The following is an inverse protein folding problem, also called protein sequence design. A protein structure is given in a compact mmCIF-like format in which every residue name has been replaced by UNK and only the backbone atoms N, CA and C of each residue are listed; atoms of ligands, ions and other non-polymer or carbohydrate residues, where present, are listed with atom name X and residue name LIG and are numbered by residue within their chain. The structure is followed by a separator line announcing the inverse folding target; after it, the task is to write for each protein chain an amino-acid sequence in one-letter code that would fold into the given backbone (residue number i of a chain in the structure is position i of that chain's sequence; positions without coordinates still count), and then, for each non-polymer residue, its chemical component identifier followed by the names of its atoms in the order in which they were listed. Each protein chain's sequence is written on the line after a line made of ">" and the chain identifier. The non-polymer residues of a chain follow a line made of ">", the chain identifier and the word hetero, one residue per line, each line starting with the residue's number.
data_IF_756330613342
#
_entry.id   IF_756330613342
#
_cell.length_a   1.000
_cell.length_b   1.000
_cell.length_c   1.000
_cell.angle_alpha   90.00
_cell.angle_beta   90.00
_cell.angle_gamma   90.00
#
_symmetry.space_group_name_H-M   'P 1'
#
loop_
_entity.id
_entity.type
_entity.pdbx_description
1 polymer ?
#
# COMPACT_ATOMS: atom_id res chain seq x y z
N UNK A 1 7.31 -21.57 15.05
CA UNK A 1 7.20 -20.65 13.89
C UNK A 1 8.01 -19.86 13.28
N UNK A 2 8.94 -20.54 12.27
CA UNK A 2 10.40 -19.70 11.94
C UNK A 2 10.05 -18.64 11.13
N UNK A 3 10.70 -17.59 11.60
CA UNK A 3 10.57 -16.13 11.28
C UNK A 3 11.32 -15.74 10.00
N UNK A 4 10.74 -15.85 8.76
CA UNK A 4 11.48 -15.63 7.43
C UNK A 4 11.47 -14.44 7.36
N UNK A 5 12.67 -13.68 7.28
CA UNK A 5 13.15 -12.33 6.59
C UNK A 5 12.50 -12.28 5.44
N UNK A 6 11.82 -11.17 4.78
CA UNK A 6 11.23 -10.80 3.59
C UNK A 6 12.37 -10.14 3.26
N UNK A 7 12.88 -10.12 1.55
CA UNK A 7 13.99 -9.34 1.34
C UNK A 7 13.95 -8.12 1.48
N UNK A 8 15.19 -7.58 1.69
CA UNK A 8 15.27 -6.47 2.19
C UNK A 8 16.21 -5.75 0.88
N UNK A 9 15.97 -5.37 0.21
CA UNK A 9 16.82 -4.27 -0.61
C UNK A 9 16.64 -2.92 -0.32
N UNK A 10 18.23 -2.61 -0.58
CA UNK A 10 18.65 -1.06 -0.36
C UNK A 10 18.34 0.25 -1.79
N UNK A 11 17.90 0.79 -1.51
CA UNK A 11 17.86 1.79 -2.86
C UNK A 11 19.48 1.89 -3.00
N UNK A 12 20.19 1.93 -2.42
CA UNK A 12 21.55 1.85 -2.42
C UNK A 12 22.19 0.81 -3.03
N UNK A 13 22.17 -0.09 -3.12
CA UNK A 13 22.30 -1.31 -3.72
C UNK A 13 21.81 -2.10 -4.84
N UNK A 14 20.57 -0.81 -5.27
CA UNK A 14 19.67 -1.03 -6.64
C UNK A 14 20.99 -0.45 -7.55
N UNK A 15 21.99 -1.28 -8.37
CA UNK A 15 22.69 -0.62 -8.90
C UNK A 15 21.95 0.02 -10.09
N UNK A 16 22.64 1.27 -11.10
CA UNK A 16 21.30 1.97 -11.64
C UNK A 16 20.71 1.00 -12.62
N UNK A 17 19.61 0.61 -12.43
CA UNK A 17 18.43 0.16 -13.19
C UNK A 17 17.69 -0.67 -13.19
N UNK A 18 18.11 -1.82 -11.88
CA UNK A 18 17.34 -2.94 -12.17
C UNK A 18 16.99 -3.63 -11.04
N UNK A 19 15.23 -3.39 -10.42
CA UNK A 19 15.09 -4.58 -9.67
C UNK A 19 15.67 -6.00 -9.79
N UNK A 20 16.07 -6.68 -9.01
CA UNK A 20 16.99 -7.35 -9.10
C UNK A 20 15.98 -8.62 -9.76
N UNK A 21 16.51 -9.17 -11.21
CA UNK A 21 15.54 -10.28 -11.72
C UNK A 21 15.37 -11.21 -10.74
N UNK A 22 15.59 -11.64 -9.89
CA UNK A 22 15.31 -12.85 -9.06
C UNK A 22 14.15 -12.21 -8.36
N UNK A 23 13.59 -10.95 -8.04
CA UNK A 23 12.60 -10.89 -7.60
C UNK A 23 10.85 -10.99 -8.72
N UNK A 24 11.42 -10.89 -9.91
CA UNK A 24 10.39 -11.49 -10.75
C UNK A 24 10.50 -12.52 -10.96
N UNK A 25 11.75 -13.50 -11.19
CA UNK A 25 11.78 -14.96 -11.21
C UNK A 25 10.73 -15.91 -9.94
N UNK A 26 11.26 -15.15 -8.33
CA UNK A 26 10.38 -15.43 -7.49
C UNK A 26 9.27 -15.52 -6.92
N UNK A 27 8.75 -14.90 -7.69
CA UNK A 27 6.80 -14.38 -7.63
C UNK A 27 6.81 -13.60 -6.24
N UNK A 28 7.71 -12.52 -5.96
CA UNK A 28 7.73 -12.44 -4.33
C UNK A 28 7.35 -10.96 -4.89
N UNK A 29 5.79 -10.71 -4.24
CA UNK A 29 4.59 -9.55 -4.09
C UNK A 29 4.88 -8.96 -3.37
N UNK A 30 6.13 -8.89 -2.21
CA UNK A 30 6.20 -7.85 -1.02
C UNK A 30 8.21 -7.94 -0.84
N UNK A 31 8.10 -6.76 0.00
CA UNK A 31 9.93 -6.68 0.01
C UNK A 31 10.00 -5.84 0.89
N UNK A 32 11.12 -5.22 1.27
CA UNK A 32 11.37 -4.17 2.22
C UNK A 32 12.05 -3.10 1.10
N UNK A 33 12.21 -2.22 1.72
CA UNK A 33 13.17 -0.91 0.81
C UNK A 33 13.79 -0.49 2.02
N UNK A 34 14.86 -0.66 2.08
CA UNK A 34 16.35 0.37 2.82
C UNK A 34 16.57 1.88 2.62
N UNK A 35 17.21 2.39 2.92
CA UNK A 35 18.27 3.67 2.58
C UNK A 35 17.32 4.57 1.59
N UNK A 36 15.82 4.65 1.58
CA UNK A 36 14.42 5.28 0.78
C UNK A 36 15.05 7.26 1.15
N UNK A 37 15.92 7.70 1.50
CA UNK A 37 16.39 8.66 1.81
C UNK A 37 14.91 9.62 2.17
N UNK A 38 14.19 8.86 3.20
CA UNK A 38 12.93 9.55 3.82
C UNK A 38 13.65 9.55 5.27
N UNK A 39 14.24 11.09 6.02
CA UNK A 39 14.26 11.45 7.30
C UNK A 39 13.36 10.20 8.29
N UNK A 40 14.40 9.93 9.50
CA UNK A 40 13.98 9.19 10.41
C UNK A 40 12.84 9.47 11.66
N UNK A 41 13.42 11.01 11.32
CA UNK A 41 12.42 11.83 12.11
C UNK A 41 11.25 12.21 11.71
N UNK A 42 11.41 12.11 10.45
CA UNK A 42 9.83 12.70 9.69
C UNK A 42 8.97 11.54 9.59
N UNK A 43 9.60 9.81 9.72
CA UNK A 43 8.53 8.55 10.25
C UNK A 43 8.36 8.66 11.78
N UNK A 44 9.55 8.97 11.76
CA UNK A 44 9.06 9.19 13.84
C UNK A 44 8.24 9.83 14.36
N UNK A 45 8.00 11.39 13.47
CA UNK A 45 7.08 12.24 13.81
C UNK A 45 5.33 11.49 13.47
N UNK A 46 5.83 11.42 11.65
CA UNK A 46 3.97 10.29 11.28
C UNK A 46 3.88 9.47 12.52
N UNK A 47 4.40 8.81 12.87
CA UNK A 47 4.01 7.24 13.92
C UNK A 47 3.68 8.02 15.09
N UNK A 48 4.51 9.02 15.49
CA UNK A 48 3.85 9.88 16.90
C UNK A 48 2.66 10.22 16.62
N UNK A 49 2.59 11.43 15.72
CA UNK A 49 1.26 11.89 15.49
C UNK A 49 -0.25 10.96 15.23
N UNK A 50 0.20 9.74 14.49
CA UNK A 50 -0.81 8.76 14.18
C UNK A 50 -1.24 8.07 15.68
N UNK A 51 -0.32 7.72 16.50
CA UNK A 51 -0.37 7.25 17.91
C UNK A 51 -1.28 8.23 18.73
N UNK A 52 -0.92 9.68 18.57
CA UNK A 52 -1.56 10.37 19.41
C UNK A 52 -2.65 10.47 19.17
N UNK A 53 -3.37 10.58 17.90
CA UNK A 53 -4.70 10.31 17.41
C UNK A 53 -5.47 9.44 17.57
N UNK A 54 -5.15 8.32 17.61
CA UNK A 54 -5.62 7.05 18.22
C UNK A 54 -6.06 6.81 19.79
N UNK A 55 -4.83 7.54 20.55
CA UNK A 55 -5.34 7.73 22.09
C UNK A 55 -6.05 8.35 22.45
N UNK A 56 -6.99 9.13 21.53
CA UNK A 56 -7.83 10.58 21.73
C UNK A 56 -9.10 9.23 22.29
N UNK A 57 -9.82 10.14 23.49
CA UNK A 57 -10.91 9.22 23.68
C UNK A 57 -12.12 9.07 22.41
N UNK A 58 -12.29 8.05 22.50
CA UNK A 58 -13.49 8.21 21.49
C UNK A 58 -14.03 9.43 20.70
N UNK A 59 -14.72 9.87 21.36
CA UNK A 59 -16.00 11.07 20.99
C UNK A 59 -15.05 11.87 19.88
N UNK A 60 -13.25 12.06 20.25
CA UNK A 60 -12.98 13.11 19.25
C UNK A 60 -12.51 12.19 18.58
N UNK A 61 -12.53 11.10 18.16
CA UNK A 61 -11.82 9.99 16.58
C UNK A 61 -13.57 10.36 15.92
N UNK A 62 -14.33 9.70 16.72
CA UNK A 62 -15.58 9.65 15.74
C UNK A 62 -16.21 11.40 14.81
N UNK A 63 -15.39 12.16 15.52
CA UNK A 63 -15.70 13.79 14.59
C UNK A 63 -14.92 13.61 13.27
N UNK A 64 -14.42 12.86 12.87
CA UNK A 64 -14.10 12.82 11.72
C UNK A 64 -14.10 11.43 10.90
N UNK A 65 -15.24 10.38 11.53
CA UNK A 65 -16.25 9.26 11.07
C UNK A 65 -16.57 9.58 9.84
N UNK A 66 -16.80 9.09 9.13
CA UNK A 66 -17.35 9.12 7.64
C UNK A 66 -19.25 9.19 7.95
N UNK A 67 -20.19 9.78 7.24
CA UNK A 67 -21.30 9.74 7.38
C UNK A 67 -21.70 8.65 6.85
N UNK A 68 -22.73 7.78 7.06
CA UNK A 68 -23.30 6.39 6.82
C UNK A 68 -23.69 6.35 5.31
N UNK A 69 -23.92 7.66 4.72
CA UNK A 69 -24.50 7.72 3.47
C UNK A 69 -23.31 8.00 2.63
N UNK A 70 -21.80 8.80 3.02
CA UNK A 70 -21.04 8.61 2.55
C UNK A 70 -20.28 7.39 1.34
N UNK A 71 -20.37 7.93 0.31
CA UNK A 71 -19.57 6.94 -1.14
C UNK A 71 -17.99 7.56 -0.74
N UNK A 72 -17.83 8.29 0.00
CA UNK A 72 -16.03 8.08 0.69
C UNK A 72 -15.61 7.07 1.48
N UNK A 73 -14.39 6.54 1.43
CA UNK A 73 -13.80 6.06 2.06
C UNK A 73 -13.17 6.68 3.13
N UNK A 74 -12.84 7.96 2.85
CA UNK A 74 -11.87 8.43 4.03
C UNK A 74 -13.14 8.91 5.28
N UNK A 75 -11.95 9.37 6.22
CA UNK A 75 -12.81 9.17 7.72
C UNK A 75 -12.36 8.23 8.34
N UNK A 76 -12.74 8.36 10.09
CA UNK A 76 -12.22 7.21 10.48
C UNK A 76 -13.13 6.29 10.86
N UNK A 77 -13.18 4.79 11.37
CA UNK A 77 -14.06 3.93 11.62
C UNK A 77 -13.24 2.64 12.52
N UNK A 78 -14.20 1.97 12.81
CA UNK A 78 -13.77 0.62 13.55
C UNK A 78 -14.57 -0.13 12.63
N UNK A 79 -14.78 -0.29 11.44
CA UNK A 79 -15.18 -1.69 10.67
C UNK A 79 -14.86 -1.29 9.21
N UNK A 80 -14.07 -2.34 8.51
CA UNK A 80 -13.51 -2.27 7.04
C UNK A 80 -15.24 -2.63 6.57
N UNK A 81 -15.42 -2.06 6.01
CA UNK A 81 -16.23 -1.82 4.19
C UNK A 81 -17.18 -3.38 4.82
N UNK A 82 -16.80 -4.58 4.05
CA UNK A 82 -17.22 -5.74 4.20
C UNK A 82 -16.51 -7.02 5.54
N UNK A 83 -16.74 -6.93 6.79
CA UNK A 83 -16.65 -8.47 7.58
C UNK A 83 -16.62 -9.70 6.70
N UNK A 84 -15.81 -10.83 7.16
CA UNK A 84 -15.76 -11.64 6.30
C UNK A 84 -17.07 -12.79 7.34
N UNK A 85 -18.50 -12.83 6.81
CA UNK A 85 -18.87 -13.91 7.30
C UNK A 85 -19.15 -14.32 8.53
N UNK A 86 -19.36 -13.68 9.82
CA UNK A 86 -19.77 -13.82 10.72
C UNK A 86 -18.34 -13.12 11.63
N UNK A 87 -16.83 -13.26 11.31
CA UNK A 87 -15.73 -12.70 11.59
C UNK A 87 -15.73 -10.80 11.84
N UNK A 88 -15.53 -10.40 12.18
CA UNK A 88 -14.86 -8.80 13.03
C UNK A 88 -13.79 -8.70 12.42
N UNK A 89 -13.37 -8.05 12.13
CA UNK A 89 -11.65 -7.27 11.86
C UNK A 89 -11.39 -6.35 13.14
N UNK A 90 -10.66 -6.80 13.86
CA UNK A 90 -10.51 -6.08 15.01
C UNK A 90 -9.64 -4.66 14.57
N UNK A 91 -9.95 -3.83 14.10
CA UNK A 91 -9.16 -2.82 13.53
C UNK A 91 -9.79 -1.33 13.80
N UNK A 92 -9.23 -0.23 14.50
CA UNK A 92 -10.00 0.80 13.89
C UNK A 92 -8.96 1.59 13.01
N UNK A 93 -9.61 2.22 12.01
CA UNK A 93 -8.85 3.16 10.70
C UNK A 93 -9.16 4.26 10.55
N UNK A 94 -8.40 5.15 10.37
CA UNK A 94 -8.74 6.48 9.46
C UNK A 94 -7.94 6.33 7.92
N UNK A 95 -8.75 6.57 7.32
CA UNK A 95 -8.37 7.32 5.60
C UNK A 95 -8.49 8.22 5.28
N UNK A 96 -7.74 9.09 4.77
CA UNK A 96 -7.42 10.49 3.92
C UNK A 96 -6.44 10.46 2.96
N UNK A 97 -7.12 11.12 1.86
CA UNK A 97 -5.86 11.58 0.57
C UNK A 97 -4.79 12.26 1.30
N UNK A 98 -3.76 11.75 0.51
CA UNK A 98 -2.39 13.09 0.55
C UNK A 98 -2.15 13.50 -0.49
N UNK A 99 -2.61 12.87 -1.56
CA UNK A 99 -2.41 13.34 -3.21
C UNK A 99 -3.09 13.11 -3.96
N UNK A 100 -3.97 13.82 -4.84
CA UNK A 100 -3.51 14.71 -5.79
C UNK A 100 -3.90 16.02 -4.52
N UNK A 101 -3.55 17.13 -5.01
CA UNK A 101 -3.59 18.36 -4.03
C UNK A 101 -5.45 18.60 -3.93
N UNK A 102 -5.42 18.82 -5.02
CA UNK A 102 -7.52 18.80 -5.50
C UNK A 102 -8.14 17.70 -4.63
N UNK A 103 -7.74 16.33 -4.48
CA UNK A 103 -8.19 15.24 -3.56
C UNK A 103 -8.06 15.26 -2.20
N UNK A 104 -7.08 16.52 -1.49
CA UNK A 104 -6.90 16.26 0.05
C UNK A 104 -8.22 17.03 0.40
N UNK A 105 -8.96 16.53 1.26
CA UNK A 105 -10.06 16.95 2.18
C UNK A 105 -9.83 17.28 3.74
N UNK A 106 -9.33 18.18 3.95
CA UNK A 106 -8.63 18.60 5.30
C UNK A 106 -9.74 17.99 6.35
N UNK A 107 -11.20 17.79 5.75
CA UNK A 107 -12.29 17.66 6.95
C UNK A 107 -11.90 16.29 7.93
N UNK A 108 -11.59 15.51 6.65
CA UNK A 108 -10.83 13.76 7.47
C UNK A 108 -9.93 14.38 7.60
N UNK A 109 -9.27 14.98 8.28
CA UNK A 109 -7.70 15.31 8.95
C UNK A 109 -7.87 15.69 10.14
N UNK A 110 -7.35 14.58 11.36
CA UNK A 110 -7.24 15.36 12.51
C UNK A 110 -6.63 16.29 13.10
N UNK A 111 -7.38 17.13 13.70
CA UNK A 111 -6.77 18.70 14.17
C UNK A 111 -5.96 18.42 15.93
N UNK A 112 -6.15 17.33 16.59
CA UNK A 112 -5.87 16.66 17.27
C UNK A 112 -4.63 15.36 17.13
N UNK A 113 -3.68 15.25 17.25
CA UNK A 113 -2.58 16.34 17.54
C UNK A 113 -2.16 17.99 16.84
N UNK A 114 -2.24 19.07 16.80
CA UNK A 114 -2.19 20.40 16.03
C UNK A 114 -0.95 20.24 15.15
N UNK A 115 -0.21 19.32 15.13
CA UNK A 115 1.32 18.86 14.44
C UNK A 115 0.89 17.70 13.24
N UNK A 116 -0.39 17.04 13.19
CA UNK A 116 -0.83 15.96 12.53
C UNK A 116 -0.67 16.31 10.97
N UNK A 117 -1.50 17.41 10.59
CA UNK A 117 -1.56 17.73 9.42
C UNK A 117 -0.34 17.91 9.20
N UNK A 118 1.15 19.00 9.87
CA UNK A 118 2.50 19.32 8.92
C UNK A 118 3.04 18.04 8.60
N UNK A 119 2.69 16.89 9.90
CA UNK A 119 3.58 15.35 9.67
C UNK A 119 3.21 14.89 8.33
N UNK A 120 1.77 14.85 8.34
CA UNK A 120 1.64 14.17 6.98
C UNK A 120 1.73 14.67 5.31
N UNK A 121 1.96 16.19 5.92
CA UNK A 121 2.49 17.08 4.68
C UNK A 121 3.72 16.88 4.46
N UNK A 122 4.22 16.90 5.53
CA UNK A 122 6.19 16.69 5.12
C UNK A 122 6.31 15.34 4.53
N UNK A 123 5.89 14.26 5.35
CA UNK A 123 6.28 12.87 4.64
C UNK A 123 5.23 12.59 3.23
N UNK A 124 4.27 12.91 3.00
CA UNK A 124 4.17 13.10 1.45
C UNK A 124 4.76 13.65 0.60
N UNK A 125 5.77 15.12 0.92
CA UNK A 125 7.04 15.24 0.00
C UNK A 125 7.47 14.39 -0.45
N UNK A 126 8.68 13.45 0.62
CA UNK A 126 9.34 12.69 0.53
C UNK A 126 8.72 11.41 0.08
N UNK A 127 7.52 11.00 0.13
CA UNK A 127 7.06 9.63 -0.16
C UNK A 127 6.78 10.10 -1.72
N UNK A 128 6.51 11.06 -2.33
CA UNK A 128 6.61 11.51 -3.49
C UNK A 128 8.00 11.34 -4.71
N UNK A 129 9.32 11.49 -3.70
CA UNK A 129 10.32 11.09 -4.52
C UNK A 129 10.62 9.88 -4.30
N UNK A 130 10.18 9.00 -3.52
CA UNK A 130 10.03 8.02 -3.09
C UNK A 130 9.53 7.11 -4.53
N UNK A 131 8.18 7.08 -4.34
CA UNK A 131 7.18 6.43 -5.52
C UNK A 131 7.83 6.68 -6.95
N UNK A 132 8.49 7.84 -6.91
CA UNK A 132 8.69 8.12 -7.91
C UNK A 132 10.21 6.53 -9.27
N UNK A 133 11.16 6.99 -7.98
CA UNK A 133 12.38 6.27 -8.37
C UNK A 133 11.74 4.67 -7.58
N UNK A 134 10.33 4.72 -7.38
CA UNK A 134 10.14 2.97 -7.27
C UNK A 134 9.29 2.44 -8.73
N UNK A 135 8.67 3.46 -9.06
CA UNK A 135 7.95 3.02 -10.42
C UNK A 135 8.80 3.16 -11.74
N UNK A 136 9.94 4.15 -11.56
CA UNK A 136 11.03 4.12 -12.92
C UNK A 136 11.58 2.76 -12.75
N UNK A 137 12.18 2.37 -11.45
CA UNK A 137 12.46 1.35 -10.80
C UNK A 137 11.80 -0.12 -11.53
N UNK A 138 10.58 -0.16 -11.73
CA UNK A 138 9.94 -0.89 -12.09
C UNK A 138 9.80 -0.93 -13.21
N UNK A 139 9.53 0.03 -14.03
CA UNK A 139 9.21 0.46 -15.48
C UNK A 139 10.61 -0.30 -15.96
N UNK A 140 11.70 -0.37 -15.57
CA UNK A 140 13.22 -0.73 -16.04
C UNK A 140 13.60 -2.29 -15.99
N UNK A 141 12.53 -2.79 -14.55
CA UNK A 141 12.63 -4.16 -14.26
C UNK A 141 11.49 -4.91 -15.52
N UNK A 142 10.72 -4.15 -16.38
CA UNK A 142 9.98 -4.97 -17.07
C UNK A 142 10.40 -4.41 -18.47
N UNK A 143 11.53 -3.81 -18.98
CA UNK A 143 12.58 -3.56 -19.70
C UNK A 143 11.55 -2.70 -20.90
N UNK A 144 11.31 -1.41 -19.89
CA UNK A 144 10.71 -0.28 -20.29
C UNK A 144 11.53 1.09 -20.00
N UNK A 145 11.31 2.08 -20.48
CA UNK A 145 12.24 3.48 -20.20
C UNK A 145 11.57 3.65 -19.01
N UNK A 146 12.54 4.50 -18.05
CA UNK A 146 12.25 5.51 -17.01
C UNK A 146 10.98 5.92 -16.79
N UNK A 147 10.50 6.55 -18.10
CA UNK A 147 9.77 7.65 -18.31
C UNK A 147 7.99 6.68 -18.22
N UNK A 148 8.13 6.01 -18.55
CA UNK A 148 6.62 4.50 -18.59
C UNK A 148 5.64 4.70 -17.65
N UNK A 149 5.95 5.20 -16.24
CA UNK A 149 5.45 4.17 -15.32
C UNK A 149 4.24 5.15 -14.35
N UNK A 150 3.21 5.25 -14.14
CA UNK A 150 2.00 6.02 -13.94
C UNK A 150 1.49 5.36 -12.78
N UNK A 151 1.60 5.74 -11.56
CA UNK A 151 1.23 5.10 -10.44
C UNK A 151 -0.40 4.95 -9.84
N UNK A 152 -0.36 3.87 -9.40
CA UNK A 152 -1.63 2.99 -8.97
C UNK A 152 -1.49 2.25 -7.08
N UNK A 153 -2.91 2.26 -6.55
CA UNK A 153 -3.31 1.47 -5.15
C UNK A 153 -4.59 1.02 -5.06
N UNK A 154 -5.26 0.51 -4.17
CA UNK A 154 -4.80 -0.99 -3.07
C UNK A 154 -5.56 -1.07 -1.98
N UNK A 155 -6.23 -2.26 -1.33
CA UNK A 155 -7.05 -3.36 -0.90
C UNK A 155 -6.56 -4.41 0.15
N UNK A 156 -5.04 -5.30 -0.14
CA UNK A 156 -4.69 -6.34 -0.74
C UNK A 156 -4.72 -6.39 -2.40
N UNK A 157 -3.48 -5.88 -2.95
CA UNK A 157 -3.73 -4.19 -3.21
C UNK A 157 -4.22 -4.04 -4.94
N UNK A 158 -5.11 -3.31 -4.52
CA UNK A 158 -6.22 -2.45 -5.72
C UNK A 158 -5.55 -1.66 -6.64
N UNK A 159 -3.74 -2.09 -6.16
CA UNK A 159 -2.68 -0.58 -6.70
C UNK A 159 -2.19 -1.34 -7.86
N UNK A 160 -1.12 -0.97 -8.21
CA UNK A 160 0.62 -0.90 -8.43
C UNK A 160 1.39 -1.27 -6.85
N UNK A 161 1.19 -0.24 -6.12
CA UNK A 161 2.26 -0.53 -4.63
C UNK A 161 1.24 0.56 -3.84
N UNK A 162 1.46 -0.45 -2.79
CA UNK A 162 1.20 0.06 -1.23
C UNK A 162 2.33 0.58 -0.41
N UNK A 163 3.08 1.59 0.04
CA UNK A 163 4.15 1.75 1.02
C UNK A 163 3.75 1.68 2.26
N UNK A 164 3.95 0.15 3.35
CA UNK A 164 3.49 0.81 4.59
C UNK A 164 4.79 0.90 5.65
N UNK A 165 4.71 1.67 6.60
CA UNK A 165 5.69 1.50 7.67
C UNK A 165 4.65 0.89 8.98
N UNK A 166 5.22 -0.06 9.37
CA UNK A 166 4.77 -0.76 10.58
C UNK A 166 5.24 0.72 12.07
N UNK A 167 4.59 -0.10 13.50
CA UNK A 167 5.52 0.41 14.53
C UNK A 167 6.38 -0.74 14.43
N UNK A 168 7.21 -0.81 15.81
CA UNK A 168 7.95 -1.74 16.17
C UNK A 168 7.36 -3.49 16.28
N UNK A 169 6.19 -3.31 16.89
CA UNK A 169 4.82 -4.94 17.11
C UNK A 169 4.66 -5.49 15.53
N UNK A 170 5.44 -6.85 15.56
CA UNK A 170 5.06 -7.85 14.53
C UNK A 170 3.97 -8.15 13.90
N UNK A 171 3.27 -9.05 12.98
CA UNK A 171 2.01 -9.30 12.29
C UNK A 171 1.85 -9.23 11.30
N UNK A 172 2.28 -8.52 10.50
CA UNK A 172 2.35 -8.72 9.13
C UNK A 172 2.32 -10.29 8.66
N UNK A 173 1.56 -10.90 7.56
CA UNK A 173 2.01 -12.08 7.54
C UNK A 173 1.86 -11.94 5.58
N UNK A 174 2.64 -13.20 5.13
CA UNK A 174 2.65 -13.11 3.75
C UNK A 174 2.35 -14.49 3.19
N UNK A 175 1.04 -14.59 2.21
CA UNK A 175 0.88 -16.36 1.44
C UNK A 175 1.72 -16.33 0.59
N UNK A 176 2.56 -17.56 0.95
CA UNK A 176 3.84 -17.97 -0.34
C UNK A 176 3.66 -19.48 -0.50
N UNK A 177 3.64 -20.26 -1.25
CA UNK A 177 4.53 -21.97 -1.63
C UNK A 177 2.84 -22.58 -0.46
N UNK A 178 1.71 -22.05 -0.35
CA UNK A 178 0.45 -22.80 0.59
C UNK A 178 0.84 -22.44 1.90
N UNK A 179 1.70 -21.51 2.35
CA UNK A 179 1.79 -21.39 3.42
C UNK A 179 1.95 -19.88 4.29
N UNK A 180 1.67 -19.69 5.42
CA UNK A 180 1.86 -17.79 5.99
C UNK A 180 3.06 -17.94 6.54
N UNK A 181 3.84 -17.01 6.27
CA UNK A 181 4.97 -16.70 6.68
C UNK A 181 4.87 -15.33 7.29
N UNK A 182 5.50 -15.26 8.23
CA UNK A 182 5.67 -13.68 9.59
C UNK A 182 6.75 -12.81 8.89
N UNK A 183 6.14 -11.49 8.65
CA UNK A 183 7.09 -10.27 8.00
C UNK A 183 8.03 -10.14 9.11
N UNK A 184 9.61 -10.42 9.02
CA UNK A 184 10.16 -9.70 10.07
C UNK A 184 10.34 -8.11 9.89
N UNK A 185 10.14 -7.32 10.57
CA UNK A 185 10.67 -5.58 9.71
C UNK A 185 12.14 -5.49 9.65
N UNK A 186 12.45 -4.85 8.91
CA UNK A 186 13.69 -4.15 9.20
C UNK A 186 13.51 -2.82 9.83
N UNK A 187 14.12 -2.45 10.78
CA UNK A 187 14.51 -0.87 10.85
C UNK A 187 14.74 0.20 10.11
N UNK A 188 13.36 1.12 10.07
CA UNK A 188 13.63 2.22 9.30
C UNK A 188 13.51 1.98 8.08
N UNK A 189 12.95 0.36 7.73
CA UNK A 189 12.22 -0.18 6.21
C UNK A 189 11.23 0.48 5.77
N UNK A 190 10.65 0.22 4.48
CA UNK A 190 9.41 0.75 3.75
C UNK A 190 9.23 -0.85 3.76
N UNK A 191 8.06 -1.34 4.26
CA UNK A 191 7.43 -2.01 3.20
C UNK A 191 6.58 -2.47 2.22
N UNK A 192 6.97 -2.71 0.85
CA UNK A 192 6.53 -2.57 0.07
C UNK A 192 5.36 -3.93 -0.39
N UNK A 193 4.51 -3.48 -1.37
CA UNK A 193 3.62 -4.25 -1.75
C UNK A 193 3.01 -4.13 -3.11
N UNK A 194 3.27 -4.93 -3.84
CA UNK A 194 3.04 -5.39 -5.32
C UNK A 194 1.22 -5.25 -5.40
N UNK A 195 0.62 -4.98 -6.02
CA UNK A 195 -1.18 -5.47 -6.22
C UNK A 195 -1.52 -5.51 -7.87
N UNK A 196 -2.98 -5.22 -7.29
CA UNK A 196 -3.69 -5.98 -8.86
C UNK A 196 -3.19 -5.44 -10.10
N UNK A 197 -2.80 -4.04 -10.09
CA UNK A 197 -3.15 -3.60 -10.77
C UNK A 197 -1.51 -3.33 -11.76
N UNK A 198 -0.68 -3.50 -11.31
CA UNK A 198 0.71 -3.57 -11.20
C UNK A 198 0.83 -5.03 -12.22
N UNK A 199 0.17 -6.08 -11.30
CA UNK A 199 0.27 -7.14 -12.08
C UNK A 199 -0.87 -7.21 -13.39
N UNK A 200 -1.61 -6.32 -12.98
CA UNK A 200 -2.24 -6.40 -14.61
C UNK A 200 -1.83 -5.71 -15.30
N UNK A 201 -0.76 -4.51 -15.56
CA UNK A 201 -0.10 -3.99 -15.80
C UNK A 201 0.75 -4.43 -16.98
N UNK A 202 1.30 -5.18 -15.65
CA UNK A 202 2.90 -6.42 -16.36
C UNK A 202 2.57 -7.81 -16.89
N UNK A 203 1.30 -7.74 -17.36
CA UNK A 203 0.42 -9.24 -17.79
C UNK A 203 1.18 -10.26 -16.99
N UNK A 204 1.11 -9.99 -15.62
CA UNK A 204 1.76 -11.06 -14.63
C UNK A 204 2.71 -11.49 -14.39
N UNK A 205 4.10 -10.70 -14.63
CA UNK A 205 5.20 -10.66 -14.52
C UNK A 205 5.63 -9.64 -12.99
N UNK A 206 4.81 -9.16 -12.62
CA UNK A 206 4.92 -8.80 -11.42
C UNK A 206 3.80 -9.45 -10.69
N UNK A 207 3.79 -9.89 -9.53
CA UNK A 207 2.90 -10.94 -8.78
C UNK A 207 1.97 -10.05 -6.99
N UNK A 208 0.52 -9.63 -7.21
CA UNK A 208 0.46 -9.38 -6.36
C UNK A 208 0.35 -11.01 -5.15
N UNK A 209 0.13 -10.53 -3.80
CA UNK A 209 0.32 -12.02 -3.01
C UNK A 209 -0.52 -11.05 -1.53
N UNK A 210 -1.25 -12.38 -1.64
CA UNK A 210 -2.50 -12.09 -0.36
C UNK A 210 -1.45 -12.16 0.80
N UNK A 211 -1.95 -11.42 1.70
CA UNK A 211 -1.58 -10.95 3.05
C UNK A 211 -2.59 -10.49 3.84
N UNK A 212 -1.75 -10.52 5.17
CA UNK A 212 -3.35 -10.67 6.14
C UNK A 212 -2.30 -10.04 7.60
N UNK A 213 -2.94 -9.28 8.44
CA UNK A 213 -2.47 -8.98 9.66
C UNK A 213 -2.91 -9.55 10.97
N UNK A 214 -2.09 -10.13 11.98
CA UNK A 214 -2.44 -11.11 13.23
C UNK A 214 -2.47 -9.89 14.16
N UNK A 215 -3.25 -10.01 15.72
CA UNK A 215 -3.67 -9.15 16.29
C UNK A 215 -2.60 -9.66 17.58
N UNK A 216 -1.89 -8.59 18.54
CA UNK A 216 -1.52 -9.32 19.82
C UNK A 216 -1.85 -8.66 21.03
N UNK A 217 -2.06 -9.92 21.67
CA UNK A 217 -2.51 -9.71 23.27
C UNK A 217 -2.20 -8.62 24.14
N UNK A 218 -0.84 -8.06 23.88
CA UNK A 218 0.00 -7.73 24.72
C UNK A 218 0.60 -5.68 24.78
N UNK A 219 0.41 -5.61 23.28
CA UNK A 219 0.45 -4.33 22.54
C UNK A 219 -0.13 -4.22 21.31
N UNK A 220 -0.32 -2.88 21.13
CA UNK A 220 -1.23 -2.30 19.81
C UNK A 220 -0.23 -2.68 18.80
N UNK A 221 -0.79 -3.35 17.85
CA UNK A 221 0.47 -3.10 16.86
C UNK A 221 -0.29 -1.89 15.89
N UNK A 222 0.12 -1.05 14.98
CA UNK A 222 -0.21 0.20 14.27
C UNK A 222 0.31 -0.09 12.99
N UNK A 223 0.13 0.61 12.04
CA UNK A 223 0.51 1.01 10.93
C UNK A 223 -0.04 1.96 9.92
N UNK A 224 0.73 2.73 9.03
CA UNK A 224 0.86 3.57 8.37
C UNK A 224 1.14 3.22 6.73
N UNK A 225 -0.33 2.31 6.23
CA UNK A 225 -0.29 2.20 4.74
C UNK A 225 -0.42 3.47 3.94
N UNK A 226 0.62 3.64 3.10
CA UNK A 226 -0.13 4.82 1.67
C UNK A 226 0.02 4.14 0.66
N UNK A 227 -1.29 4.60 0.17
CA UNK A 227 -1.80 4.56 -1.08
C UNK A 227 -2.27 5.06 -2.00
N UNK A 228 -1.22 5.18 -3.50
CA UNK A 228 -0.86 5.69 -4.33
C UNK A 228 -1.78 5.74 -5.74
N UNK A 229 -3.10 5.97 -5.41
CA UNK A 229 -4.33 5.37 -6.35
C UNK A 229 -4.35 5.82 -8.20
N UNK A 230 -4.80 5.06 -9.03
CA UNK A 230 -5.19 5.70 -10.26
C UNK A 230 -6.08 6.21 -10.35
N UNK A 231 -6.55 6.82 -11.46
CA UNK A 231 -7.62 7.56 -11.48
C UNK A 231 -8.78 6.75 -11.34
N UNK A 232 -10.40 7.42 -10.79
CA UNK A 232 -11.05 6.02 -11.35
C UNK A 232 -11.56 5.57 -12.48
N UNK A 233 -11.24 6.64 -13.31
CA UNK A 233 -11.57 6.95 -14.76
C UNK A 233 -10.53 6.15 -15.42
N UNK A 234 -9.03 6.17 -15.04
CA UNK A 234 -8.28 5.58 -15.73
C UNK A 234 -8.93 3.83 -16.27
N UNK A 235 -8.15 3.48 -17.43
CA UNK A 235 -9.01 2.25 -18.08
C UNK A 235 -7.50 1.50 -17.93
N UNK A 236 -7.60 0.66 -17.21
CA UNK A 236 -6.23 -0.24 -16.92
C UNK A 236 -6.20 -1.61 -17.52
N UNK A 237 -5.41 -2.37 -18.20
CA UNK A 237 -5.09 -3.46 -18.75
C UNK A 237 -2.98 -3.83 -18.90
N UNK A 238 -3.43 -5.25 -19.51
CA UNK A 238 -1.91 -5.80 -19.87
C UNK A 238 -1.04 -4.43 -21.07
N UNK A 239 -0.05 -3.89 -20.40
CA UNK A 239 1.03 -3.14 -21.62
C UNK A 239 1.24 -3.28 -23.11
N UNK A 240 0.92 -3.23 -23.76
CA UNK A 240 1.12 -3.69 -24.95
C UNK A 240 2.11 -4.43 -25.22
N UNK A 241 2.96 -3.59 -25.07
CA UNK A 241 4.98 -3.69 -25.05
C UNK A 241 5.07 -5.75 -23.96
N UNK A 242 4.23 -5.84 -23.20
CA UNK A 242 4.40 -7.44 -22.59
C UNK A 242 3.12 -8.55 -23.17
N UNK A 243 2.67 -8.25 -24.22
CA UNK A 243 1.52 -8.83 -24.55
C UNK A 243 2.09 -9.21 -26.29
N UNK A 244 2.65 -10.62 -26.26
CA UNK A 244 2.76 -11.48 -27.72
C UNK A 244 2.75 -12.85 -27.58
N UNK A 245 2.72 -13.31 -29.06
CA UNK A 245 2.87 -14.69 -29.71
C UNK A 245 2.70 -15.56 -28.02
N UNK A 246 3.83 -15.56 -27.46
CA UNK A 246 4.58 -16.30 -26.27
C UNK A 246 4.00 -16.09 -24.94
N UNK A 247 3.20 -14.74 -24.97
CA UNK A 247 2.42 -14.19 -23.53
C UNK A 247 1.05 -13.52 -23.62
N UNK A 248 0.51 -13.94 -24.08
CA UNK A 248 -0.58 -13.49 -24.23
C UNK A 248 -1.52 -12.89 -23.57
N UNK A 249 -2.60 -11.75 -23.51
CA UNK A 249 -3.11 -10.93 -22.63
C UNK A 249 -3.82 -11.56 -21.38
N UNK A 250 -3.22 -11.84 -19.86
CA UNK A 250 -3.78 -12.54 -19.12
C UNK A 250 -4.96 -12.45 -18.48
N UNK A 251 -4.78 -10.67 -18.97
CA UNK A 251 -6.30 -9.77 -17.79
C UNK A 251 -7.32 -8.70 -18.98
N UNK A 252 -8.31 -9.42 -18.64
CA UNK A 252 -9.16 -8.09 -19.30
C UNK A 252 -8.65 -6.66 -18.72
N UNK A 253 -8.69 -5.13 -20.05
CA UNK A 253 -9.06 -3.69 -19.99
C UNK A 253 -9.74 -3.39 -19.35
N UNK A 254 -10.10 -2.29 -18.37
CA UNK A 254 -10.94 -1.99 -17.53
C UNK A 254 -10.86 -0.79 -16.56
N UNK A 255 -12.45 -0.16 -16.72
CA UNK A 255 -11.92 1.16 -15.67
C UNK A 255 -12.09 0.98 -14.53
N UNK A 256 -10.86 1.33 -13.55
CA UNK A 256 -10.47 1.41 -11.89
C UNK A 256 -11.66 1.25 -11.43
N UNK A 257 -12.62 2.30 -11.32
CA UNK A 257 -13.58 2.60 -10.69
C UNK A 257 -14.85 0.77 -10.71
N UNK A 258 -14.79 0.65 -11.86
CA UNK A 258 -15.64 -0.77 -12.31
C UNK A 258 -14.66 -2.20 -11.66
N UNK A 259 -13.38 -1.61 -11.77
CA UNK A 259 -12.55 -2.98 -11.20
C UNK A 259 -12.87 -3.06 -9.68
N UNK A 260 -12.63 -1.86 -9.07
CA UNK A 260 -12.83 -1.59 -7.51
C UNK A 260 -14.77 -2.22 -7.21
N UNK A 261 -15.28 -1.36 -7.91
CA UNK A 261 -16.38 -2.37 -7.84
C UNK A 261 -16.84 -3.45 -7.50
N UNK A 262 -16.70 -4.33 -8.45
CA UNK A 262 -16.42 -5.62 -9.03
C UNK A 262 -16.07 -6.32 -8.05
N UNK A 263 -14.75 -5.94 -7.10
CA UNK A 263 -13.97 -7.04 -6.11
C UNK A 263 -14.66 -6.49 -4.81
N UNK A 264 -14.52 -5.34 -4.36
CA UNK A 264 -15.36 -5.33 -3.06
C UNK A 264 -16.74 -5.75 -3.03
N UNK A 265 -17.48 -6.21 -4.47
CA UNK A 265 -18.81 -6.54 -4.77
C UNK A 265 -18.56 -8.23 -5.03
N UNK A 266 -17.58 -9.03 -5.13
CA UNK A 266 -17.39 -10.35 -5.16
C UNK A 266 -17.12 -10.53 -6.73
N UNK A 267 -17.68 -9.95 -7.41
CA UNK A 267 -18.32 -9.85 -8.84
C UNK A 267 -16.84 -10.71 -9.71
N UNK A 268 -16.93 -11.73 -10.24
CA UNK A 268 -16.28 -12.03 -11.71
C UNK A 268 -15.70 -11.23 -12.16
N UNK A 269 -14.04 -11.59 -12.35
CA UNK A 269 -13.50 -10.15 -13.19
C UNK A 269 -13.39 -10.62 -14.24
#
# INVERSE_FOLDING_TARGET
>A
MELKTVQAIAFSSMSAGIIPSEFIKQRVGMFQIVNHGIPSDVISNLQKVGKEFFELPQEEKELYAKSPDSKSIQGYGSKLQKEVEGKKAWVDHLFHNIWPPPAIDYQFWPKKPPTYRAANEEYAKWLQGVADKLFGRLSLGLGLGEDLALGVVAHTDMSAITILIPNEVQGLQVFRDDHWFDVKYISNALVIHVGDQLEILSNGKYKAVLHRTTVNKEKTRMSWPVFLEPPSDQVVGPLPQLVNEENPARYKTKKYSDYVYCKLNKIPQ
#
